data_IF_295162094801
#
_entry.id   IF_295162094801
#
_cell.length_a   1.000
_cell.length_b   1.000
_cell.length_c   1.000
_cell.angle_alpha   90.00
_cell.angle_beta   90.00
_cell.angle_gamma   90.00
#
_symmetry.space_group_name_H-M   'P 1'
#
loop_
_entity.id
_entity.type
_entity.pdbx_description
1 polymer ?
#
# COMPACT_ATOMS: atom_id res chain seq x y z
N UNK A 1 -6.00 9.16 14.92
CA UNK A 1 -6.78 8.99 13.21
C UNK A 1 -6.84 7.90 12.62
N UNK A 2 -7.48 7.68 11.36
CA UNK A 2 -7.46 7.03 10.48
C UNK A 2 -6.80 7.08 9.51
N UNK A 3 -5.45 6.75 8.94
CA UNK A 3 -5.17 6.54 7.34
C UNK A 3 -5.71 6.06 6.96
N UNK A 4 -6.03 6.51 5.14
CA UNK A 4 -6.68 5.76 4.08
C UNK A 4 -5.45 5.75 3.49
N UNK A 5 -5.05 4.19 3.10
CA UNK A 5 -3.65 4.02 2.20
C UNK A 5 -4.81 2.82 1.16
N UNK A 6 -3.85 3.23 0.00
CA UNK A 6 -4.54 2.35 -1.01
C UNK A 6 -3.39 1.02 -2.04
N UNK A 7 -3.28 0.63 -2.02
CA UNK A 7 -1.92 -0.47 -2.64
C UNK A 7 -2.65 -1.24 -3.59
N UNK A 8 -2.30 -1.65 -4.82
CA UNK A 8 -2.70 -2.42 -5.58
C UNK A 8 -1.86 -3.61 -5.45
N UNK A 9 -2.36 -5.08 -5.69
CA UNK A 9 -2.20 -6.07 -5.83
C UNK A 9 -2.49 -6.89 -7.19
N UNK A 10 -1.57 -7.97 -8.38
CA UNK A 10 -2.08 -8.54 -9.45
C UNK A 10 -2.90 -9.69 -8.96
N UNK A 11 -4.16 -10.10 -9.93
CA UNK A 11 -4.28 -11.01 -9.33
C UNK A 11 -3.79 -12.32 -9.49
N UNK A 12 -2.86 -12.96 -9.94
CA UNK A 12 -2.01 -13.92 -9.80
C UNK A 12 -1.28 -13.90 -8.01
N UNK A 13 -1.24 -12.65 -7.51
CA UNK A 13 -1.11 -12.84 -6.32
C UNK A 13 -1.57 -13.50 -4.93
N UNK A 14 -1.16 -13.87 -4.01
CA UNK A 14 -2.37 -14.45 -2.90
C UNK A 14 -2.73 -13.39 -1.74
N UNK A 15 -3.93 -12.79 -2.00
CA UNK A 15 -3.84 -11.60 -0.38
C UNK A 15 -3.55 -11.98 0.44
N UNK A 16 -3.28 -13.24 0.97
CA UNK A 16 -2.99 -13.65 2.28
C UNK A 16 -1.35 -13.64 2.79
N UNK A 17 -0.76 -13.32 1.41
CA UNK A 17 0.65 -13.12 1.43
C UNK A 17 0.95 -11.68 1.59
N UNK A 18 0.15 -10.64 0.45
CA UNK A 18 0.35 -9.58 0.88
C UNK A 18 -0.46 -8.71 1.70
N UNK A 19 -1.12 -9.38 2.28
CA UNK A 19 -1.76 -8.99 3.87
C UNK A 19 -0.51 -8.97 4.94
N UNK A 20 -0.08 -10.13 5.02
CA UNK A 20 0.84 -10.87 5.83
C UNK A 20 2.06 -9.41 5.83
N UNK A 21 2.78 -9.70 4.52
CA UNK A 21 4.03 -8.26 3.92
C UNK A 21 3.69 -7.08 4.47
N UNK A 22 2.51 -6.56 3.98
CA UNK A 22 1.54 -5.34 4.53
C UNK A 22 2.20 -5.27 6.36
N UNK A 23 1.17 -6.05 6.94
CA UNK A 23 1.02 -6.14 8.62
C UNK A 23 2.90 -5.89 9.26
N UNK A 24 3.62 -6.59 8.88
CA UNK A 24 4.63 -7.07 9.20
C UNK A 24 5.59 -5.56 8.95
N UNK A 25 5.20 -5.25 7.57
CA UNK A 25 5.88 -3.67 7.30
C UNK A 25 5.43 -2.93 8.36
N UNK A 26 4.18 -3.02 8.54
CA UNK A 26 4.16 -1.71 9.38
C UNK A 26 4.30 -1.70 11.00
N UNK A 27 4.60 -2.94 11.32
CA UNK A 27 4.32 -3.48 12.83
C UNK A 27 5.99 -2.52 13.68
N UNK A 28 6.95 -2.53 12.77
CA UNK A 28 8.02 -1.95 13.20
C UNK A 28 8.03 -0.18 12.98
N UNK A 29 6.99 0.19 12.41
CA UNK A 29 6.81 1.69 11.48
C UNK A 29 6.34 2.94 13.40
N UNK A 30 6.76 3.36 13.83
CA UNK A 30 6.95 4.52 15.39
C UNK A 30 5.76 5.47 14.89
N UNK A 31 5.44 5.92 13.57
CA UNK A 31 4.30 6.66 13.45
C UNK A 31 2.39 5.64 13.12
N UNK A 32 2.77 4.63 13.67
CA UNK A 32 1.66 3.47 13.16
C UNK A 32 1.10 3.21 14.95
N UNK A 33 -0.31 3.63 15.52
CA UNK A 33 -0.17 2.49 16.50
C UNK A 33 -0.83 1.14 16.11
N UNK A 34 -0.32 0.10 17.37
CA UNK A 34 -0.24 -1.53 17.54
C UNK A 34 -1.38 -1.04 17.78
N UNK A 35 -2.38 -0.71 18.65
CA UNK A 35 -3.51 -0.73 19.27
C UNK A 35 -4.19 0.56 19.28
N UNK A 36 -5.81 0.39 17.99
CA UNK A 36 -6.02 -0.61 17.21
C UNK A 36 -5.12 -1.21 16.39
N UNK A 37 -5.15 -2.60 15.83
CA UNK A 37 -4.32 -2.95 14.75
C UNK A 37 -5.28 -2.42 13.46
N UNK A 38 -4.09 -1.92 12.89
CA UNK A 38 -4.37 -1.92 11.29
C UNK A 38 -5.83 -2.88 10.41
N UNK A 39 -6.65 -1.89 10.24
CA UNK A 39 -7.47 -2.85 8.53
C UNK A 39 -6.70 -3.17 7.54
N UNK A 40 -6.64 -4.04 7.12
CA UNK A 40 -6.10 -4.15 6.13
C UNK A 40 -7.15 -5.24 5.46
N UNK A 41 -7.82 -5.28 3.84
CA UNK A 41 -8.90 -5.92 3.43
C UNK A 41 -9.00 -5.20 1.69
N UNK A 42 -9.62 -5.82 1.11
CA UNK A 42 -9.91 -5.72 -0.45
C UNK A 42 -11.10 -5.04 -0.37
N UNK A 43 -10.60 -3.43 -0.87
CA UNK A 43 -11.66 -2.97 -0.76
C UNK A 43 -12.75 -2.83 -2.78
N UNK A 44 -11.83 -3.22 -3.68
CA UNK A 44 -12.59 -3.59 -5.19
C UNK A 44 -11.33 -4.38 -5.61
N UNK A 45 -12.19 -5.16 -7.14
CA UNK A 45 -11.57 -5.43 -8.35
C UNK A 45 -11.77 -4.60 -9.22
N UNK A 46 -10.40 -4.23 -9.92
CA UNK A 46 -10.11 -3.23 -11.13
C UNK A 46 -9.90 -4.35 -12.03
N UNK A 47 -9.72 -4.01 -13.20
CA UNK A 47 -9.76 -4.87 -14.62
C UNK A 47 -8.52 -5.51 -14.88
N UNK A 48 -7.16 -5.46 -14.03
CA UNK A 48 -5.99 -5.30 -14.35
C UNK A 48 -5.34 -5.83 -12.84
N UNK A 49 -6.01 -5.28 -11.08
CA UNK A 49 -5.52 -5.60 -10.82
C UNK A 49 -6.64 -5.40 -9.24
N UNK A 50 -6.16 -5.67 -8.30
CA UNK A 50 -6.87 -5.71 -7.01
C UNK A 50 -6.75 -4.68 -6.13
N UNK A 51 -7.53 -3.95 -5.31
CA UNK A 51 -7.39 -2.75 -4.55
C UNK A 51 -7.68 -3.27 -3.17
N UNK A 52 -6.93 -2.74 -2.63
CA UNK A 52 -6.20 -2.86 -1.23
C UNK A 52 -6.35 -2.04 -0.31
N UNK A 53 -7.44 -1.90 0.43
CA UNK A 53 -7.41 -0.53 1.25
C UNK A 53 -6.67 -0.99 2.74
N UNK A 54 -5.62 -0.29 2.85
CA UNK A 54 -4.86 -0.21 4.52
C UNK A 54 -5.22 0.81 5.59
N UNK A 55 -5.95 0.63 6.46
CA UNK A 55 -6.03 1.71 7.43
C UNK A 55 -5.25 1.10 8.72
N UNK A 56 -4.17 1.73 9.20
CA UNK A 56 -3.52 2.08 10.26
C UNK A 56 -4.59 3.49 11.36
N UNK A 57 -4.07 2.99 12.79
CA UNK A 57 -4.38 4.21 13.12
C UNK A 57 -2.44 4.96 13.70
N UNK A 58 -3.35 6.15 13.66
CA UNK A 58 -1.76 7.29 13.32
C UNK A 58 -2.19 8.61 14.08
N UNK A 59 -1.29 9.34 14.74
CA UNK A 59 -1.04 10.62 15.28
C UNK A 59 -1.58 11.38 14.47
N UNK A 60 -2.67 12.30 14.31
CA UNK A 60 -2.92 13.35 13.81
C UNK A 60 -2.11 14.47 13.03
N UNK A 61 -1.02 14.53 13.86
CA UNK A 61 0.18 15.64 13.59
C UNK A 61 1.42 14.94 12.91
N UNK A 62 1.35 13.77 12.50
CA UNK A 62 2.17 12.44 11.79
C UNK A 62 1.46 12.42 10.57
N UNK A 63 0.79 12.64 9.68
CA UNK A 63 -0.34 12.33 8.98
C UNK A 63 0.53 11.99 7.94
N UNK A 64 1.36 13.21 7.33
CA UNK A 64 1.98 13.07 6.03
C UNK A 64 3.41 12.23 5.72
N UNK A 65 4.13 12.63 6.58
CA UNK A 65 4.97 11.32 7.29
C UNK A 65 4.52 9.88 7.27
N UNK A 66 3.45 9.59 8.04
CA UNK A 66 2.96 8.33 8.18
C UNK A 66 2.96 7.58 6.77
N UNK A 67 1.88 8.97 6.04
CA UNK A 67 1.34 8.52 4.58
C UNK A 67 2.54 8.12 3.30
N UNK A 68 2.99 9.17 3.34
CA UNK A 68 4.31 9.01 2.24
C UNK A 68 5.50 8.19 3.01
N UNK A 69 5.67 7.92 4.24
CA UNK A 69 6.67 6.29 4.87
C UNK A 69 6.10 4.99 4.32
N UNK A 70 4.48 5.22 4.88
CA UNK A 70 4.01 4.18 4.87
C UNK A 70 3.88 3.03 3.45
N UNK A 71 3.72 3.93 2.46
CA UNK A 71 3.79 3.78 0.86
C UNK A 71 5.03 3.32 0.68
N UNK A 72 5.96 4.25 1.13
CA UNK A 72 7.41 4.14 0.79
C UNK A 72 7.91 2.17 1.26
N UNK A 73 7.55 2.04 2.49
CA UNK A 73 7.29 0.97 3.08
C UNK A 73 6.94 -0.24 2.53
N UNK A 74 5.48 -0.02 2.39
CA UNK A 74 5.15 -1.06 1.41
C UNK A 74 5.24 -1.37 0.16
N UNK A 75 5.74 -0.72 -0.31
CA UNK A 75 6.36 -0.82 -1.94
C UNK A 75 7.55 -1.79 -1.65
N UNK A 76 8.52 -1.29 -0.62
CA UNK A 76 9.96 -1.64 -0.54
C UNK A 76 9.64 -2.99 0.07
N UNK A 77 9.03 -3.53 0.92
CA UNK A 77 8.65 -5.06 1.38
C UNK A 77 7.90 -5.91 0.28
N UNK A 78 6.78 -4.93 -0.82
CA UNK A 78 5.86 -5.81 -1.89
C UNK A 78 7.55 -6.31 -2.57
N UNK A 79 8.12 -5.64 -2.97
CA UNK A 79 9.76 -5.85 -4.11
C UNK A 79 10.46 -7.20 -3.14
N UNK A 80 11.08 -6.47 -1.90
CA UNK A 80 11.74 -8.05 -1.37
C UNK A 80 11.12 -9.20 -1.78
N UNK A 81 9.98 -9.40 -1.28
CA UNK A 81 8.63 -10.68 -1.67
C UNK A 81 8.60 -10.31 -3.19
N UNK A 82 9.17 -10.10 -4.12
CA UNK A 82 8.96 -10.42 -5.17
C UNK A 82 7.65 -10.36 -5.91
N UNK A 83 6.94 -9.79 -5.42
CA UNK A 83 5.35 -9.14 -5.60
C UNK A 83 5.25 -8.15 -6.63
N UNK A 84 4.72 -8.68 -7.52
CA UNK A 84 5.18 -7.86 -8.87
C UNK A 84 3.79 -6.58 -8.67
N UNK A 85 3.78 -5.40 -8.24
CA UNK A 85 2.89 -4.62 -8.27
C UNK A 85 2.84 -3.99 -9.53
N UNK A 86 1.78 -4.42 -10.15
CA UNK A 86 0.82 -3.55 -11.88
C UNK A 86 0.92 -2.04 -11.22
N UNK A 87 1.73 -1.33 -11.88
CA UNK A 87 1.67 0.08 -11.90
C UNK A 87 0.92 0.03 -13.53
N UNK A 88 -0.16 0.88 -12.81
CA UNK A 88 -0.86 1.24 -14.41
C UNK A 88 0.10 2.27 -15.11
N UNK A 89 1.09 1.46 -16.34
CA UNK A 89 1.74 1.87 -17.54
C UNK A 89 0.60 3.40 -18.21
N UNK A 90 0.12 4.34 -17.69
CA UNK A 90 -0.93 5.31 -18.71
C UNK A 90 -0.38 6.27 -18.44
N UNK A 91 0.91 6.63 -18.97
CA UNK A 91 1.66 7.25 -19.60
C UNK A 91 2.45 7.04 -21.02
N UNK A 92 1.63 6.95 -21.73
CA UNK A 92 2.26 6.97 -23.15
C UNK A 92 2.62 9.11 -22.93
N UNK A 93 3.62 9.26 -22.21
CA UNK A 93 4.07 10.53 -22.45
C UNK A 93 4.35 11.06 -24.59
N UNK A 94 3.09 11.65 -24.72
CA UNK A 94 3.14 12.22 -25.75
C UNK A 94 4.04 12.73 -25.87
N UNK A 95 4.78 13.27 -26.65
CA UNK A 95 5.79 13.92 -27.13
C UNK A 95 5.96 15.34 -26.86
N UNK A 96 6.21 16.07 -25.92
CA UNK A 96 6.07 17.54 -25.78
C UNK A 96 7.44 17.57 -26.33
N UNK A 97 7.00 18.84 -27.36
CA UNK A 97 8.23 19.43 -28.20
C UNK A 97 7.72 19.68 -30.09
N UNK A 98 7.43 20.44 -30.48
CA UNK A 98 7.31 20.79 -31.78
C UNK A 98 7.91 22.31 -31.34
#
# INVERSE_FOLDING_TARGET
MRLGLQVTMPYAESFSNVKKVIEDCLKDFSHIMEEPAPLIGIESFDFHNIIISVRPYIHPDNYWDANFESLQRIKKALHEENIQVAYSEEIELGKVGS
#
